data_IF_375902775586
#
_entry.id   IF_375902775586
#
_cell.length_a   1.000
_cell.length_b   1.000
_cell.length_c   1.000
_cell.angle_alpha   90.00
_cell.angle_beta   90.00
_cell.angle_gamma   90.00
#
_symmetry.space_group_name_H-M   'P 1'
#
loop_
_entity.id
_entity.type
_entity.pdbx_description
1 polymer ?
#
# COMPACT_ATOMS: atom_id res chain seq x y z
N UNK A 1 -2.74 8.28 -39.22
CA UNK A 1 -2.07 8.64 -37.93
C UNK A 1 -3.17 9.00 -37.18
N UNK A 2 -3.41 8.61 -36.01
CA UNK A 2 -4.39 9.00 -35.15
C UNK A 2 -3.85 10.05 -34.16
N UNK A 3 -3.95 11.37 -34.04
CA UNK A 3 -3.70 12.83 -33.66
C UNK A 3 -3.99 11.78 -32.10
N UNK A 4 -2.65 12.09 -31.35
CA UNK A 4 -2.88 12.13 -29.98
C UNK A 4 -3.28 13.16 -29.27
N UNK A 5 -4.63 12.73 -28.61
CA UNK A 5 -5.11 13.62 -27.92
C UNK A 5 -4.20 14.09 -26.51
N UNK A 6 -4.52 15.38 -26.33
CA UNK A 6 -3.78 16.53 -25.62
C UNK A 6 -4.80 15.76 -24.21
N UNK A 7 -4.22 15.49 -23.30
CA UNK A 7 -4.94 14.87 -22.08
C UNK A 7 -5.21 16.01 -21.46
N UNK A 8 -6.43 16.95 -21.22
CA UNK A 8 -6.71 18.23 -20.62
C UNK A 8 -6.65 18.00 -19.24
N UNK A 9 -6.13 17.00 -18.59
CA UNK A 9 -6.34 17.17 -17.33
C UNK A 9 -4.84 16.49 -17.13
N UNK A 10 -4.46 16.93 -15.14
CA UNK A 10 -3.73 16.60 -15.04
C UNK A 10 -3.79 15.77 -13.97
N UNK A 11 -3.49 14.09 -14.64
CA UNK A 11 -3.35 13.05 -14.08
C UNK A 11 -2.97 13.14 -12.30
N UNK A 12 -2.04 14.05 -11.97
CA UNK A 12 -1.78 14.61 -10.66
C UNK A 12 -2.97 14.87 -9.83
N UNK A 13 -3.85 15.53 -10.66
CA UNK A 13 -5.08 16.17 -9.64
C UNK A 13 -6.31 14.55 -10.12
N UNK A 14 -6.30 13.66 -9.08
CA UNK A 14 -7.05 12.53 -9.22
C UNK A 14 -8.74 13.06 -8.65
N UNK A 15 -8.89 13.74 -8.16
CA UNK A 15 -10.02 14.83 -7.78
C UNK A 15 -11.16 15.34 -9.26
N UNK A 16 -9.93 15.98 -9.45
CA UNK A 16 -10.00 16.60 -10.85
C UNK A 16 -10.61 15.67 -12.28
N UNK A 17 -9.56 14.55 -12.48
CA UNK A 17 -10.10 13.45 -13.15
C UNK A 17 -10.76 12.86 -13.08
N UNK A 18 -11.26 12.03 -11.62
CA UNK A 18 -12.65 11.72 -11.28
C UNK A 18 -13.33 12.11 -11.55
N UNK A 19 -13.91 13.62 -11.60
CA UNK A 19 -15.10 14.42 -12.06
C UNK A 19 -15.02 14.30 -13.50
N UNK A 20 -13.80 14.10 -14.13
CA UNK A 20 -14.11 14.16 -15.92
C UNK A 20 -14.17 12.65 -16.02
N UNK A 21 -13.84 12.29 -15.67
CA UNK A 21 -13.99 10.61 -16.03
C UNK A 21 -15.68 10.18 -15.70
N UNK A 22 -16.45 11.06 -14.40
CA UNK A 22 -17.36 10.73 -14.13
C UNK A 22 -18.75 11.76 -15.11
N UNK A 23 -18.00 12.21 -16.14
CA UNK A 23 -18.69 13.03 -17.44
C UNK A 23 -18.51 12.12 -19.05
N UNK A 24 -18.07 11.18 -18.67
CA UNK A 24 -17.32 10.39 -19.63
C UNK A 24 -19.09 9.96 -20.38
N UNK A 25 -19.46 9.58 -21.49
CA UNK A 25 -20.63 9.19 -21.94
C UNK A 25 -20.73 7.58 -21.87
N UNK A 26 -18.92 7.05 -22.35
CA UNK A 26 -19.37 5.76 -21.68
C UNK A 26 -18.00 5.61 -21.08
N UNK A 27 -18.92 4.94 -19.38
CA UNK A 27 -18.44 4.50 -18.68
C UNK A 27 -18.16 2.99 -18.41
N UNK A 28 -18.26 2.20 -19.68
CA UNK A 28 -17.83 0.64 -19.58
C UNK A 28 -16.73 0.56 -20.08
N UNK A 29 -16.10 1.66 -20.75
CA UNK A 29 -14.60 1.37 -20.52
C UNK A 29 -13.58 1.61 -19.45
N UNK A 30 -13.92 2.21 -18.85
CA UNK A 30 -13.78 2.80 -17.04
C UNK A 30 -13.66 0.96 -16.12
N UNK A 31 -12.55 0.20 -15.75
CA UNK A 31 -12.52 -0.61 -14.81
C UNK A 31 -12.58 0.24 -13.30
N UNK A 32 -13.00 -0.32 -12.76
CA UNK A 32 -12.91 0.25 -11.20
C UNK A 32 -11.35 -0.03 -10.64
N UNK A 33 -10.50 0.74 -10.58
CA UNK A 33 -9.28 0.20 -9.83
C UNK A 33 -9.40 0.69 -8.27
N UNK A 34 -9.59 -0.06 -7.22
CA UNK A 34 -9.61 0.02 -5.90
C UNK A 34 -8.54 0.65 -5.14
N UNK A 35 -7.79 1.34 -5.93
CA UNK A 35 -6.70 1.78 -5.52
C UNK A 35 -7.48 3.52 -4.90
N UNK A 36 -7.71 3.84 -3.07
CA UNK A 36 -8.25 5.14 -2.81
C UNK A 36 -7.46 6.41 -3.09
N UNK A 37 -5.57 5.98 -2.51
CA UNK A 37 -4.86 6.92 -2.27
C UNK A 37 -3.80 6.66 -2.65
N UNK A 38 -3.14 7.88 -3.39
CA UNK A 38 -1.70 7.42 -3.85
C UNK A 38 -0.72 8.66 -3.29
N UNK A 39 0.25 8.06 -2.32
CA UNK A 39 1.02 9.04 -2.27
C UNK A 39 2.78 9.24 -2.55
N UNK A 40 3.41 10.05 -3.27
CA UNK A 40 4.19 10.12 -4.06
C UNK A 40 5.07 11.70 -3.45
N UNK A 41 6.37 11.13 -3.14
CA UNK A 41 7.60 12.38 -2.10
C UNK A 41 8.52 11.69 -1.26
N UNK A 42 9.86 12.60 -0.73
CA UNK A 42 10.61 11.90 -0.31
C UNK A 42 10.43 11.05 0.91
N UNK A 43 8.98 12.25 1.70
CA UNK A 43 8.57 11.40 2.90
C UNK A 43 7.38 11.06 3.16
N UNK A 44 6.96 10.18 1.86
CA UNK A 44 5.74 9.96 1.20
C UNK A 44 5.73 8.61 2.78
N UNK A 45 6.56 7.75 3.18
CA UNK A 45 6.07 7.13 4.18
C UNK A 45 5.61 7.18 5.30
N UNK A 46 6.35 8.81 5.74
CA UNK A 46 5.81 9.41 7.19
C UNK A 46 4.54 9.03 7.30
N UNK A 47 4.06 9.37 6.43
CA UNK A 47 2.24 9.47 6.19
C UNK A 47 1.84 8.34 6.60
N UNK A 48 2.22 6.70 6.61
CA UNK A 48 1.74 5.65 6.79
C UNK A 48 0.74 5.85 7.85
N UNK A 49 0.96 6.14 9.46
CA UNK A 49 0.21 6.46 10.55
C UNK A 49 -1.28 7.09 10.37
N UNK A 50 -0.98 8.27 9.14
CA UNK A 50 -2.18 9.56 8.94
C UNK A 50 -3.12 8.22 7.50
N UNK A 51 -2.14 7.85 6.73
CA UNK A 51 -3.01 6.71 5.44
C UNK A 51 -3.62 5.53 6.30
N UNK A 52 -3.51 4.75 7.31
CA UNK A 52 -3.80 4.22 8.42
C UNK A 52 -5.28 4.37 8.88
N UNK A 53 -5.43 5.71 9.41
CA UNK A 53 -6.09 6.86 10.29
C UNK A 53 -7.31 6.84 9.18
N UNK A 54 -6.99 7.64 7.57
CA UNK A 54 -8.15 7.31 6.70
C UNK A 54 -8.81 5.95 6.18
N UNK A 55 -8.14 5.44 6.23
CA UNK A 55 -8.54 3.92 6.30
C UNK A 55 -9.62 3.46 7.13
N UNK A 56 -10.17 4.00 8.01
CA UNK A 56 -10.44 3.72 9.20
C UNK A 56 -9.64 2.74 10.97
N UNK A 57 -8.58 2.63 10.57
CA UNK A 57 -7.70 1.89 11.29
C UNK A 57 -7.46 2.81 12.61
N UNK A 58 -7.93 2.57 13.52
CA UNK A 58 -7.69 3.48 15.03
C UNK A 58 -6.08 3.17 15.52
N UNK A 59 -5.57 3.96 16.00
CA UNK A 59 -4.38 3.66 17.28
C UNK A 59 -4.79 2.78 18.44
N UNK A 60 -3.69 1.90 18.47
CA UNK A 60 -4.48 1.04 19.21
C UNK A 60 -4.79 -0.63 19.13
N UNK A 61 -5.03 -0.50 17.25
CA UNK A 61 -5.22 -1.54 16.67
C UNK A 61 -4.02 -2.40 16.07
N UNK A 62 -4.01 -3.48 15.93
CA UNK A 62 -3.09 -4.72 15.71
C UNK A 62 -2.89 -4.26 13.91
N UNK A 63 -1.53 -4.28 13.79
CA UNK A 63 -0.99 -3.95 12.07
C UNK A 63 -0.38 -5.30 11.74
N UNK A 64 -0.75 -6.35 11.49
CA UNK A 64 -0.13 -7.65 10.70
C UNK A 64 0.72 -6.69 9.50
N UNK A 65 2.09 -6.39 9.59
CA UNK A 65 3.00 -6.00 8.86
C UNK A 65 3.83 -7.36 7.95
N UNK A 66 3.49 -7.53 6.80
CA UNK A 66 3.66 -8.56 6.26
C UNK A 66 5.11 -8.07 5.65
N UNK A 67 6.34 -8.93 5.19
CA UNK A 67 7.32 -8.30 4.21
C UNK A 67 8.16 -9.69 4.47
N UNK A 68 9.00 -9.55 3.13
CA UNK A 68 10.03 -10.58 2.79
C UNK A 68 11.23 -10.73 3.43
N UNK A 69 12.04 -11.38 3.16
CA UNK A 69 13.68 -11.31 3.57
C UNK A 69 15.10 -10.15 3.37
N UNK A 70 14.26 -9.92 1.85
CA UNK A 70 15.09 -8.93 1.32
C UNK A 70 15.23 -7.61 1.94
N UNK A 71 16.94 -7.57 1.97
CA UNK A 71 17.40 -6.34 2.76
C UNK A 71 16.55 -5.02 2.11
N UNK A 72 16.05 -4.10 3.07
CA UNK A 72 16.20 -2.81 2.12
C UNK A 72 16.52 -1.73 2.95
N UNK A 73 16.41 -0.64 2.82
CA UNK A 73 17.74 0.79 3.60
C UNK A 73 16.74 1.87 2.82
N UNK A 74 17.08 2.81 3.77
CA UNK A 74 16.72 4.34 3.39
C UNK A 74 17.37 4.87 4.01
N UNK A 75 18.66 5.70 3.13
CA UNK A 75 19.50 6.17 3.36
C UNK A 75 20.50 5.12 4.45
N UNK A 76 21.20 5.26 5.48
CA UNK A 76 21.80 4.34 6.89
C UNK A 76 20.80 3.95 6.92
N UNK A 77 19.41 3.92 7.45
CA UNK A 77 18.53 2.99 8.02
C UNK A 77 18.35 1.57 7.13
N UNK A 78 17.75 0.52 8.08
CA UNK A 78 17.54 -0.38 7.40
C UNK A 78 15.76 0.30 7.71
N UNK A 79 15.06 0.08 6.65
CA UNK A 79 13.80 0.17 6.32
C UNK A 79 12.82 -0.61 6.75
N UNK A 80 12.80 -1.91 7.15
CA UNK A 80 11.54 -2.58 7.85
C UNK A 80 11.09 -2.20 9.45
N UNK A 81 12.98 -2.21 10.01
CA UNK A 81 12.57 -1.60 11.50
C UNK A 81 12.39 -0.72 11.40
N UNK A 82 12.56 0.66 10.71
CA UNK A 82 11.72 2.17 10.43
C UNK A 82 10.76 1.74 10.22
N UNK A 83 9.81 1.40 9.43
CA UNK A 83 8.60 1.25 9.31
C UNK A 83 7.90 0.81 10.50
N UNK A 84 8.62 -0.48 11.46
CA UNK A 84 7.82 -0.85 12.38
C UNK A 84 8.00 -0.23 13.60
N UNK A 85 8.98 1.10 13.77
CA UNK A 85 9.18 1.76 14.99
C UNK A 85 8.14 3.11 15.02
N UNK A 86 7.89 3.44 13.39
CA UNK A 86 6.98 4.34 12.63
C UNK A 86 5.25 3.99 13.31
N UNK A 87 5.10 2.92 13.37
CA UNK A 87 3.81 2.39 13.61
C UNK A 87 3.12 2.08 14.91
N UNK A 88 4.51 1.61 15.40
CA UNK A 88 4.39 1.65 16.79
C UNK A 88 4.38 2.98 17.69
N UNK A 89 4.89 4.10 17.36
CA UNK A 89 5.37 5.86 18.03
C UNK A 89 3.85 6.10 17.50
N UNK A 90 2.94 5.80 16.61
CA UNK A 90 1.70 5.69 16.39
C UNK A 90 0.70 5.46 17.18
N UNK A 91 0.74 4.34 17.82
CA UNK A 91 0.42 3.96 18.96
C UNK A 91 -0.32 2.48 18.54
N UNK A 92 0.33 1.52 16.87
CA UNK A 92 -0.20 0.53 16.77
C UNK A 92 0.23 -0.80 17.13
N UNK A 93 -0.23 -1.71 17.65
CA UNK A 93 0.42 -3.06 18.10
C UNK A 93 0.50 -3.95 16.63
N UNK A 94 1.90 -3.57 16.37
CA UNK A 94 2.96 -3.83 15.52
C UNK A 94 3.59 -5.52 15.42
N UNK A 95 2.39 -6.45 14.11
CA UNK A 95 3.02 -7.99 14.37
C UNK A 95 3.62 -8.37 13.29
N UNK A 96 5.18 -8.32 12.80
CA UNK A 96 5.54 -8.15 12.05
C UNK A 96 5.65 -10.09 11.54
N UNK A 97 5.51 -10.37 10.36
CA UNK A 97 5.37 -11.28 9.10
C UNK A 97 6.11 -11.56 8.65
N UNK A 98 7.53 -12.29 8.45
CA UNK A 98 8.51 -12.52 7.93
C UNK A 98 8.00 -13.66 6.86
N UNK A 99 8.09 -13.59 5.68
CA UNK A 99 7.93 -14.22 4.27
C UNK A 99 9.50 -14.91 3.91
N UNK A 100 9.74 -16.67 4.15
CA UNK A 100 11.11 -17.07 3.70
C UNK A 100 10.89 -16.87 2.03
N UNK A 101 11.69 -16.72 2.03
CA UNK A 101 11.97 -16.83 0.24
C UNK A 101 12.32 -18.53 -0.01
N UNK A 102 12.18 -18.81 -0.98
CA UNK A 102 12.71 -20.17 -1.56
C UNK A 102 14.03 -20.55 -1.74
N UNK A 103 14.89 -21.64 -2.38
CA UNK A 103 15.77 -21.86 -2.50
C UNK A 103 16.79 -20.51 -3.28
N UNK A 104 16.05 -19.61 -3.85
CA UNK A 104 16.64 -18.33 -4.36
C UNK A 104 16.70 -17.34 -4.02
N UNK A 105 15.93 -17.37 -2.39
CA UNK A 105 15.49 -16.13 -1.67
C UNK A 105 14.55 -15.39 -2.08
N UNK A 106 13.78 -15.69 -3.44
CA UNK A 106 12.53 -15.20 -3.78
C UNK A 106 10.93 -15.73 -3.29
N UNK A 107 10.06 -14.47 -2.84
CA UNK A 107 9.10 -14.90 -2.09
C UNK A 107 8.01 -14.76 -3.36
N UNK A 108 7.56 -15.95 -3.39
CA UNK A 108 6.58 -15.96 -4.95
C UNK A 108 4.86 -15.54 -3.76
N UNK A 109 4.03 -15.05 -4.78
CA UNK A 109 2.67 -15.19 -4.03
C UNK A 109 2.12 -16.18 -4.46
N UNK A 110 2.17 -17.50 -4.00
CA UNK A 110 1.99 -18.44 -4.05
C UNK A 110 0.64 -19.01 -2.75
N UNK A 111 -0.17 -20.33 -3.53
CA UNK A 111 -1.13 -20.40 -2.42
C UNK A 111 -0.74 -20.79 -1.13
N UNK A 112 0.86 -20.98 -0.95
CA UNK A 112 1.57 -21.30 0.48
C UNK A 112 1.69 -20.61 1.31
N UNK A 113 2.44 -19.58 0.70
CA UNK A 113 2.20 -18.47 1.48
C UNK A 113 1.35 -17.24 1.59
N UNK A 114 0.09 -17.33 0.83
CA UNK A 114 -1.13 -16.53 0.66
C UNK A 114 -2.19 -17.39 2.08
N UNK A 115 -1.95 -18.60 2.09
CA UNK A 115 -2.20 -19.44 3.38
C UNK A 115 -1.56 -19.00 4.53
N UNK A 116 -0.23 -19.13 4.64
CA UNK A 116 0.91 -18.58 5.72
C UNK A 116 0.41 -17.38 5.89
N UNK A 117 -0.03 -16.37 5.56
CA UNK A 117 -0.54 -14.67 5.47
C UNK A 117 -1.89 -15.07 6.15
N UNK A 118 -3.04 -15.58 5.65
CA UNK A 118 -4.25 -15.90 6.45
C UNK A 118 -4.08 -16.35 7.65
N UNK A 119 -3.02 -17.42 7.82
CA UNK A 119 -3.53 -17.97 9.24
C UNK A 119 -2.66 -17.35 10.50
N UNK A 120 -1.67 -16.57 10.44
CA UNK A 120 -1.32 -14.78 10.71
C UNK A 120 -2.66 -13.85 10.96
N UNK A 121 -3.33 -13.50 10.03
CA UNK A 121 -4.39 -12.82 10.35
C UNK A 121 -5.52 -13.78 11.69
N UNK A 122 -5.43 -12.09 12.75
CA UNK A 122 -6.74 -11.62 13.97
C UNK A 122 -7.78 -11.26 13.47
N UNK A 123 -9.03 -11.83 13.93
CA UNK A 123 -10.03 -11.24 13.65
C UNK A 123 -9.85 -9.35 14.27
N UNK A 124 -10.27 -8.59 13.39
CA UNK A 124 -10.37 -7.20 13.02
C UNK A 124 -8.97 -6.64 13.37
N UNK A 125 -7.72 -7.28 12.70
CA UNK A 125 -6.35 -6.92 12.11
C UNK A 125 -6.90 -5.95 11.33
N UNK A 126 -5.27 -4.70 11.09
CA UNK A 126 -5.64 -4.20 10.37
C UNK A 126 -4.44 -4.59 9.15
#
# INVERSE_FOLDING_TARGET
MRNGASFLIDPGDIAALKLWLAQQDDQSILRPVAIDEILIGLDALLQLPRVLQRAGIAPGMRVLLVMDETPMRRDEEELKPFVQALLRKAGYTVAPLWLKGDSYGLVHADFEQVRFVHKAMLPGDA
#
